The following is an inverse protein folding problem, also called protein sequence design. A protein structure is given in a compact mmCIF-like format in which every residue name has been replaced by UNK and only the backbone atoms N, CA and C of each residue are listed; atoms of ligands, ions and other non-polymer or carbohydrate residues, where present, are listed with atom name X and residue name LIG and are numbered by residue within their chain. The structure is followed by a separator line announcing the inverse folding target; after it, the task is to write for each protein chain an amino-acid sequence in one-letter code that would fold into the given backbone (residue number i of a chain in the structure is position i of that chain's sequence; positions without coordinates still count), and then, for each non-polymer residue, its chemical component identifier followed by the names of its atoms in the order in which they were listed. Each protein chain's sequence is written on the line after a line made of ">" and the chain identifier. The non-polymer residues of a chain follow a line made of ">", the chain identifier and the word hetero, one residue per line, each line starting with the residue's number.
data_IF_587340361988
#
_entry.id   IF_587340361988
#
_cell.length_a   1.000
_cell.length_b   1.000
_cell.length_c   1.000
_cell.angle_alpha   90.00
_cell.angle_beta   90.00
_cell.angle_gamma   90.00
#
_symmetry.space_group_name_H-M   'P 1'
#
loop_
_entity.id
_entity.type
_entity.pdbx_description
1 polymer ?
#
# COMPACT_ATOMS: atom_id res chain seq x y z
N UNK A 1 -15.20 11.95 -0.81
CA UNK A 1 -14.29 12.74 -0.91
C UNK A 1 -12.92 11.76 0.00
N UNK A 2 -11.87 11.38 -0.10
CA UNK A 2 -10.89 10.50 0.46
C UNK A 2 -10.01 11.70 1.06
N UNK A 3 -9.74 12.08 2.19
CA UNK A 3 -8.78 12.56 3.12
C UNK A 3 -7.98 12.36 3.09
N UNK A 4 -7.03 12.41 2.84
CA UNK A 4 -5.24 12.16 1.95
C UNK A 4 -4.22 12.60 3.34
N UNK A 5 -4.00 11.89 3.72
CA UNK A 5 -3.16 12.32 5.22
C UNK A 5 -1.88 13.03 4.50
N UNK A 6 -1.99 14.27 4.61
CA UNK A 6 -0.68 15.17 4.82
C UNK A 6 0.04 15.46 5.90
N UNK A 7 0.98 14.82 6.28
CA UNK A 7 1.99 15.01 7.69
C UNK A 7 3.30 15.17 7.28
N UNK A 8 4.44 15.54 8.44
CA UNK A 8 5.37 15.66 8.23
C UNK A 8 6.72 14.44 7.73
N UNK A 9 5.84 13.01 7.45
CA UNK A 9 6.46 12.09 6.95
C UNK A 9 6.45 12.53 5.13
N UNK A 10 5.65 12.99 5.07
CA UNK A 10 5.19 13.43 3.47
C UNK A 10 5.93 14.51 3.12
N UNK A 11 6.52 15.30 3.63
CA UNK A 11 6.96 16.85 3.79
C UNK A 11 8.54 16.08 3.93
N UNK A 12 8.69 15.48 4.97
CA UNK A 12 10.27 14.91 4.24
C UNK A 12 10.61 14.16 3.50
N UNK A 13 9.44 13.93 2.72
CA UNK A 13 10.25 12.64 1.14
C UNK A 13 9.52 13.36 0.14
N UNK A 14 9.80 14.94 -0.01
CA UNK A 14 9.50 15.78 -0.88
C UNK A 14 8.11 16.45 -1.44
N UNK A 15 6.99 15.95 -0.40
CA UNK A 15 6.05 16.49 -0.26
C UNK A 15 4.64 15.73 -0.79
N UNK A 16 5.05 15.01 -2.16
CA UNK A 16 5.20 14.46 -3.00
C UNK A 16 4.33 13.25 -2.74
N UNK A 17 3.44 11.95 -3.47
CA UNK A 17 2.62 11.04 -3.22
C UNK A 17 1.85 10.72 -4.51
N UNK A 18 2.52 9.29 -4.52
CA UNK A 18 1.30 8.64 -5.51
C UNK A 18 0.01 7.99 -5.18
N UNK A 19 -0.97 7.46 -5.40
CA UNK A 19 -1.49 6.11 -5.43
C UNK A 19 -0.91 4.86 -5.86
N UNK A 20 -0.84 3.99 -5.61
CA UNK A 20 -0.71 2.68 -6.35
C UNK A 20 -1.63 1.68 -5.85
N UNK A 21 -2.04 1.01 -6.68
CA UNK A 21 -3.01 -0.20 -6.74
C UNK A 21 -1.61 -1.40 -6.81
N UNK A 22 -2.27 -2.22 -5.60
CA UNK A 22 -1.17 -2.88 -5.16
C UNK A 22 -2.13 -4.50 -5.27
N UNK A 23 -1.35 -5.12 -6.67
CA UNK A 23 -2.20 -6.23 -6.80
C UNK A 23 -1.01 -7.51 -6.53
N UNK A 24 -1.85 -8.81 -6.66
CA UNK A 24 -0.85 -9.92 -6.04
C UNK A 24 -0.58 -10.75 -7.20
N UNK A 25 1.25 -10.72 -7.28
CA UNK A 25 1.98 -11.29 -8.19
C UNK A 25 1.62 -13.07 -9.00
N UNK A 26 0.73 -13.44 -8.11
CA UNK A 26 0.86 -15.09 -7.96
C UNK A 26 -0.51 -14.56 -8.79
N UNK A 27 -1.46 -14.33 -8.60
CA UNK A 27 -3.00 -14.49 -9.16
C UNK A 27 -3.45 -13.26 -9.90
N UNK A 28 -2.99 -12.20 -10.06
CA UNK A 28 -3.43 -10.89 -10.36
C UNK A 28 -4.04 -10.09 -9.59
N UNK A 29 -4.99 -10.72 -8.12
CA UNK A 29 -6.29 -10.24 -7.55
C UNK A 29 -5.86 -8.60 -7.00
N UNK A 30 -6.69 -8.06 -7.16
CA UNK A 30 -6.17 -6.57 -6.14
C UNK A 30 -6.07 -6.76 -4.69
N UNK A 31 -5.51 -6.40 -3.95
CA UNK A 31 -4.97 -6.62 -3.18
C UNK A 31 -5.82 -5.33 -2.06
N UNK A 32 -5.20 -4.10 -2.60
CA UNK A 32 -5.65 -2.73 -2.08
C UNK A 32 -5.15 -1.60 -2.74
N UNK A 33 -5.37 -0.36 -2.67
CA UNK A 33 -4.60 0.75 -2.93
C UNK A 33 -3.77 1.15 -1.68
N UNK A 34 -2.72 2.01 -2.21
CA UNK A 34 -1.83 2.34 -1.23
C UNK A 34 -0.81 3.80 -1.14
N UNK A 35 -1.28 4.47 -0.52
CA UNK A 35 -0.50 5.95 -0.82
C UNK A 35 1.20 5.64 -0.36
N UNK A 36 1.51 5.89 -1.49
CA UNK A 36 2.97 5.75 -1.31
C UNK A 36 3.92 7.16 -1.65
N UNK A 37 4.47 8.09 -0.49
CA UNK A 37 4.82 8.83 -0.39
C UNK A 37 6.55 8.58 -0.88
N UNK A 38 7.29 9.74 -1.74
CA UNK A 38 8.11 10.08 -2.03
C UNK A 38 8.74 9.27 -3.19
N UNK A 39 9.36 9.36 -4.29
CA UNK A 39 10.34 8.51 -5.63
C UNK A 39 10.22 7.36 -5.38
N UNK A 40 11.41 6.82 -4.44
CA UNK A 40 12.06 5.53 -4.24
C UNK A 40 11.29 4.24 -4.66
N UNK A 41 11.74 3.23 -4.40
CA UNK A 41 10.98 1.85 -4.79
C UNK A 41 10.29 1.67 -3.40
N UNK A 42 8.84 1.08 -3.68
CA UNK A 42 8.00 0.57 -2.40
C UNK A 42 8.96 -1.01 -1.58
N UNK A 43 9.68 -0.55 -0.74
CA UNK A 43 10.18 -1.85 0.35
C UNK A 43 8.89 -2.18 1.01
N UNK A 44 8.15 -1.19 1.92
CA UNK A 44 7.20 -1.22 2.74
C UNK A 44 6.09 -0.43 2.87
N UNK A 45 5.11 -1.15 3.38
CA UNK A 45 3.68 -0.78 3.39
C UNK A 45 3.13 -0.15 4.68
N UNK A 46 3.38 1.22 5.25
CA UNK A 46 3.04 2.22 6.72
C UNK A 46 1.57 1.46 6.69
N UNK A 47 1.16 0.70 7.86
CA UNK A 47 -0.04 0.82 8.48
C UNK A 47 -1.20 1.94 7.86
N UNK A 48 -0.56 3.58 7.76
CA UNK A 48 -1.64 4.30 8.16
C UNK A 48 -1.86 4.82 6.91
N UNK A 49 -0.83 4.26 5.72
CA UNK A 49 -0.97 4.47 4.42
C UNK A 49 -1.71 3.61 3.35
N UNK A 50 -2.49 2.45 3.84
CA UNK A 50 -3.74 2.22 3.23
C UNK A 50 -4.93 2.56 3.51
N UNK A 51 -5.52 2.22 2.17
CA UNK A 51 -6.76 2.99 1.66
C UNK A 51 -7.45 2.63 1.92
N UNK A 52 -7.70 1.04 1.85
CA UNK A 52 -9.43 0.60 1.84
C UNK A 52 -9.14 -0.58 2.91
N UNK A 53 -7.91 -0.96 3.13
CA UNK A 53 -8.17 -1.87 4.25
C UNK A 53 -7.04 -1.19 5.83
N UNK A 54 -7.52 -2.38 6.81
CA UNK A 54 -6.25 -2.38 7.30
C UNK A 54 -6.06 -3.71 8.36
N UNK A 55 -4.67 -4.30 7.49
CA UNK A 55 -4.83 -5.22 8.08
C UNK A 55 -4.11 -5.78 9.66
N UNK A 56 -4.53 -6.43 9.98
CA UNK A 56 -4.01 -6.09 11.88
C UNK A 56 -3.15 -7.64 12.02
N UNK A 57 -2.96 -8.51 11.10
CA UNK A 57 -2.58 -10.16 11.37
C UNK A 57 -0.79 -9.61 11.31
N UNK A 58 -0.16 -10.62 11.58
CA UNK A 58 2.03 -10.91 11.55
C UNK A 58 2.15 -10.92 9.94
N UNK A 59 1.43 -11.14 8.99
CA UNK A 59 1.45 -11.01 7.57
C UNK A 59 0.51 -10.31 6.80
N UNK A 60 0.79 -9.74 5.53
CA UNK A 60 0.17 -9.21 4.84
C UNK A 60 -0.42 -10.25 3.22
N UNK A 61 -1.47 -11.23 3.37
CA UNK A 61 -2.01 -12.47 2.02
C UNK A 61 -2.88 -11.87 1.24
N UNK A 62 -2.79 -12.21 0.21
CA UNK A 62 -3.52 -12.27 -0.61
C UNK A 62 -4.85 -12.94 -0.08
N UNK A 63 -5.86 -12.28 -0.29
CA UNK A 63 -7.59 -12.47 0.25
C UNK A 63 -7.67 -13.84 -0.80
N UNK A 64 -7.04 -13.78 -2.11
CA UNK A 64 -7.86 -14.37 -3.69
C UNK A 64 -6.78 -16.02 -3.01
N UNK A 65 -5.32 -16.09 -3.41
CA UNK A 65 -4.48 -17.42 -3.37
C UNK A 65 -3.60 -17.38 -2.17
N UNK A 66 -3.76 -16.73 -1.46
CA UNK A 66 -3.31 -16.75 -0.38
C UNK A 66 -1.65 -16.82 0.01
N UNK A 67 -1.09 -16.05 -0.83
CA UNK A 67 0.20 -15.87 -0.89
C UNK A 67 0.45 -14.79 -0.06
N UNK A 68 1.68 -15.03 0.80
CA UNK A 68 1.94 -14.04 1.45
C UNK A 68 2.70 -12.78 1.12
N UNK A 69 2.24 -11.47 0.85
CA UNK A 69 2.75 -10.18 0.09
C UNK A 69 4.00 -9.54 1.47
N UNK A 70 3.64 -9.71 2.14
CA UNK A 70 4.87 -9.47 2.84
C UNK A 70 5.06 -9.65 4.55
N UNK A 71 5.62 -9.37 5.76
CA UNK A 71 5.33 -9.36 7.08
C UNK A 71 5.81 -8.23 7.54
N UNK A 72 4.80 -7.96 8.92
CA UNK A 72 4.71 -7.05 9.69
C UNK A 72 5.88 -6.87 10.71
N UNK A 73 6.43 -5.44 10.54
CA UNK A 73 7.59 -5.10 11.39
C UNK A 73 7.33 -3.60 11.41
N UNK A 74 8.23 -3.50 13.14
CA UNK A 74 8.28 -2.38 13.37
C UNK A 74 9.59 -1.49 12.57
N UNK A 75 9.34 -0.37 12.36
CA UNK A 75 10.53 0.71 11.23
C UNK A 75 10.89 1.50 12.36
N UNK A 76 11.76 1.09 13.16
CA UNK A 76 12.67 1.34 14.35
C UNK A 76 12.86 2.81 14.33
N UNK A 77 13.60 3.30 12.79
CA UNK A 77 13.58 4.81 12.15
C UNK A 77 12.70 6.35 13.08
N UNK A 78 11.26 5.53 12.53
CA UNK A 78 10.40 6.02 12.46
C UNK A 78 9.69 5.84 13.81
N UNK A 79 9.42 4.65 14.72
CA UNK A 79 8.52 4.26 15.36
C UNK A 79 7.14 4.03 14.80
N UNK A 80 7.46 3.05 13.62
CA UNK A 80 6.08 3.29 13.10
C UNK A 80 6.27 1.52 12.24
N UNK A 81 4.69 1.18 12.53
CA UNK A 81 4.23 -0.27 12.04
C UNK A 81 4.45 -0.10 10.48
N UNK A 82 4.80 -1.55 9.96
CA UNK A 82 4.50 -1.16 8.63
C UNK A 82 4.31 -3.21 8.16
N UNK A 83 4.40 -3.38 6.65
CA UNK A 83 4.69 -4.76 6.37
C UNK A 83 5.67 -4.64 5.60
N UNK A 84 6.39 -5.17 5.54
CA UNK A 84 7.58 -5.45 4.33
C UNK A 84 7.80 -6.36 3.31
N UNK A 85 7.66 -5.88 2.44
CA UNK A 85 6.76 -6.40 1.39
C UNK A 85 8.04 -8.11 0.83
N UNK A 86 7.79 -8.88 0.48
CA UNK A 86 8.26 -10.22 -0.06
C UNK A 86 8.72 -9.63 -1.45
N UNK A 87 10.01 -9.74 -1.71
CA UNK A 87 10.64 -9.49 -3.08
C UNK A 87 9.74 -10.10 -4.34
N UNK A 88 9.08 -9.21 -5.22
CA UNK A 88 8.55 -9.74 -6.32
C UNK A 88 6.80 -10.27 -5.75
N UNK A 89 6.34 -10.29 -4.49
CA UNK A 89 5.27 -10.85 -4.23
C UNK A 89 4.01 -9.56 -4.65
N UNK A 90 4.40 -8.80 -5.38
CA UNK A 90 3.53 -7.39 -5.89
C UNK A 90 3.78 -6.74 -6.74
N UNK A 91 2.66 -6.40 -7.90
CA UNK A 91 2.59 -5.49 -8.91
C UNK A 91 1.96 -4.14 -8.25
N UNK A 92 2.48 -2.87 -8.74
CA UNK A 92 2.37 -1.96 -8.21
C UNK A 92 2.12 -0.94 -9.21
N UNK A 93 1.18 -0.34 -10.17
CA UNK A 93 0.76 0.61 -10.72
C UNK A 93 0.18 1.47 -10.14
N UNK A 94 0.61 2.84 -10.62
CA UNK A 94 0.33 4.27 -10.30
C UNK A 94 -1.08 4.05 -10.97
N UNK A 95 -2.06 4.75 -10.33
CA UNK A 95 -3.55 5.33 -10.35
C UNK A 95 -4.06 6.85 -9.72
N UNK A 96 -4.69 7.48 -10.69
CA UNK A 96 -5.66 8.59 -10.17
C UNK A 96 -6.76 8.28 -9.40
N UNK A 97 -7.04 9.49 -8.70
CA UNK A 97 -8.04 9.52 -8.14
C UNK A 97 -9.43 8.40 -8.37
N UNK A 98 -9.83 9.24 -9.57
CA UNK A 98 -10.58 8.57 -10.23
C UNK A 98 -10.67 7.67 -10.26
N UNK A 99 -9.69 6.46 -11.03
CA UNK A 99 -9.51 4.93 -11.40
C UNK A 99 -9.55 4.14 -10.08
N UNK A 100 -9.08 5.18 -9.03
CA UNK A 100 -9.40 4.15 -7.37
C UNK A 100 -10.92 4.35 -7.08
N UNK A 101 -11.48 5.81 -7.19
CA UNK A 101 -13.32 5.75 -6.90
C UNK A 101 -14.34 4.98 -8.17
N UNK A 102 -13.73 4.43 -8.96
CA UNK A 102 -14.49 4.37 -10.21
C UNK A 102 -14.81 2.26 -10.15
N UNK A 103 -13.35 2.21 -9.64
CA UNK A 103 -13.47 0.61 -9.47
C UNK A 103 -14.66 -0.08 -8.40
N UNK A 104 -15.08 0.93 -7.39
CA UNK A 104 -16.47 1.07 -6.42
C UNK A 104 -18.00 1.14 -7.26
N UNK A 105 -17.75 1.41 -8.70
CA UNK A 105 -19.13 1.67 -9.47
C UNK A 105 -18.86 1.11 -10.61
N UNK A 106 -19.47 -0.76 -10.30
CA UNK A 106 -19.08 -1.83 -11.10
C UNK A 106 -19.69 -3.03 -10.95
N UNK A 107 -20.92 -3.21 -11.52
CA UNK A 107 -21.99 -4.23 -10.73
C UNK A 107 -22.92 -3.67 -9.41
#
# INVERSE_FOLDING_TARGET
>A
MIKFRNDAFQKSRGGSFKILDITCSNCGSHATYYKKDGSGMLRRMYLDRFIEIKPTGSELVCRNCKLQLGVRTLYKKENRIAYHLNNGAVHKKAVNTAEMEGLHVGN
#
